data_IF_083212303636
#
_entry.id   IF_083212303636
#
_cell.length_a   1.000
_cell.length_b   1.000
_cell.length_c   1.000
_cell.angle_alpha   90.00
_cell.angle_beta   90.00
_cell.angle_gamma   90.00
#
_symmetry.space_group_name_H-M   'P 1'
#
loop_
_entity.id
_entity.type
_entity.pdbx_description
1 polymer ?
#
# COMPACT_ATOMS: atom_id res chain seq x y z
N UNK A 1 21.01 23.66 -5.25
CA UNK A 1 20.90 22.47 -5.67
C UNK A 1 21.61 21.35 -4.25
N UNK A 2 21.46 20.44 -4.00
CA UNK A 2 22.01 19.70 -3.57
C UNK A 2 22.18 18.20 -3.90
N UNK A 3 23.69 17.86 -4.03
CA UNK A 3 23.92 16.74 -4.74
C UNK A 3 24.66 15.67 -3.80
N UNK A 4 23.52 14.69 -3.74
CA UNK A 4 24.27 13.45 -2.77
C UNK A 4 24.35 11.77 -3.20
N UNK A 5 25.36 11.54 -2.65
CA UNK A 5 25.18 9.94 -3.56
C UNK A 5 24.61 9.21 -1.96
N UNK A 6 23.34 8.75 -2.16
CA UNK A 6 22.67 8.24 -1.23
C UNK A 6 23.14 6.75 -0.72
N UNK A 7 24.03 5.94 -1.48
CA UNK A 7 24.46 4.50 -1.44
C UNK A 7 25.99 4.93 -2.62
N UNK A 8 26.74 3.44 -2.62
CA UNK A 8 27.40 3.82 -3.65
C UNK A 8 27.23 3.21 -5.13
N UNK A 9 26.35 3.69 -5.43
CA UNK A 9 25.30 3.41 -6.40
C UNK A 9 24.04 4.86 -7.67
N UNK A 10 23.73 5.33 -6.47
CA UNK A 10 22.63 6.11 -6.46
C UNK A 10 22.85 7.54 -6.26
N UNK A 11 23.28 8.63 -7.07
CA UNK A 11 23.53 9.80 -6.96
C UNK A 11 22.56 10.72 -7.52
N UNK A 12 21.47 11.09 -6.22
CA UNK A 12 20.60 12.26 -6.74
C UNK A 12 20.36 13.60 -6.38
N UNK A 13 19.60 14.29 -7.06
CA UNK A 13 19.73 15.57 -7.14
C UNK A 13 18.33 16.25 -6.57
N UNK A 14 18.51 17.37 -5.79
CA UNK A 14 16.93 18.13 -4.72
C UNK A 14 15.99 18.92 -6.12
N UNK A 15 16.58 18.73 -7.27
CA UNK A 15 15.81 19.51 -8.22
C UNK A 15 14.73 18.99 -8.76
N UNK A 16 13.40 19.67 -8.90
CA UNK A 16 12.19 19.46 -9.57
C UNK A 16 12.75 18.59 -11.08
N UNK A 17 13.78 18.76 -11.66
CA UNK A 17 14.13 18.40 -13.12
C UNK A 17 14.41 16.96 -13.12
N UNK A 18 15.03 16.77 -11.66
CA UNK A 18 15.73 15.42 -11.62
C UNK A 18 14.77 14.91 -11.04
N UNK A 19 13.81 15.14 -10.10
CA UNK A 19 12.58 14.12 -9.61
C UNK A 19 11.50 13.82 -11.07
N UNK A 20 11.17 14.69 -11.91
CA UNK A 20 10.38 13.86 -13.26
C UNK A 20 11.44 13.09 -13.96
N UNK A 21 12.33 13.14 -14.10
CA UNK A 21 13.18 12.71 -15.41
C UNK A 21 14.16 11.57 -15.12
N UNK A 22 14.68 11.52 -13.83
CA UNK A 22 15.72 10.72 -13.25
C UNK A 22 16.80 11.05 -13.30
N UNK A 23 17.60 12.19 -14.07
CA UNK A 23 18.33 12.78 -14.82
C UNK A 23 18.40 14.56 -14.59
N UNK A 24 19.62 15.01 -14.61
CA UNK A 24 19.40 16.29 -14.97
C UNK A 24 20.40 17.04 -14.99
N UNK A 25 20.46 18.76 -15.48
CA UNK A 25 21.74 19.42 -15.70
C UNK A 25 22.82 19.42 -14.65
N UNK A 26 22.17 19.51 -13.06
CA UNK A 26 23.25 19.58 -12.22
C UNK A 26 24.15 18.69 -11.84
N UNK A 27 23.66 16.91 -12.43
CA UNK A 27 24.25 15.94 -12.20
C UNK A 27 25.01 16.29 -13.43
N UNK A 28 24.40 15.95 -14.38
CA UNK A 28 25.34 16.04 -15.50
C UNK A 28 26.87 17.19 -15.31
N UNK A 29 26.46 18.21 -14.78
CA UNK A 29 27.34 19.27 -14.71
C UNK A 29 28.69 18.59 -13.47
N UNK A 30 27.62 18.26 -12.48
CA UNK A 30 28.92 17.14 -11.00
C UNK A 30 29.77 16.10 -12.24
N UNK A 31 29.49 15.40 -12.92
CA UNK A 31 30.05 14.40 -13.66
C UNK A 31 31.07 14.60 -14.86
N UNK A 32 30.73 15.47 -15.10
CA UNK A 32 31.68 16.38 -16.06
C UNK A 32 32.92 16.94 -15.46
N UNK A 33 32.61 17.61 -14.35
CA UNK A 33 33.78 17.87 -13.58
C UNK A 33 34.94 17.01 -12.74
N UNK A 34 34.04 15.60 -12.39
CA UNK A 34 34.84 14.71 -11.97
C UNK A 34 35.31 14.13 -13.00
N UNK A 35 34.59 14.12 -14.13
CA UNK A 35 35.98 13.20 -15.33
C UNK A 35 36.80 13.85 -16.17
N UNK A 36 36.63 15.62 -15.86
CA UNK A 36 37.61 16.33 -17.22
C UNK A 36 38.10 17.22 -15.96
N UNK A 37 37.86 17.84 -14.75
CA UNK A 37 38.53 18.65 -13.55
C UNK A 37 39.60 18.19 -13.11
N UNK A 38 40.95 18.23 -12.89
CA UNK A 38 42.01 17.59 -12.33
C UNK A 38 41.93 17.75 -10.90
N UNK A 39 40.56 18.42 -9.78
CA UNK A 39 40.48 18.33 -8.74
C UNK A 39 39.51 16.98 -8.54
N UNK A 40 38.37 17.14 -9.78
CA UNK A 40 37.29 15.92 -9.58
C UNK A 40 37.96 14.87 -9.73
N UNK A 41 38.86 14.55 -10.82
CA UNK A 41 39.44 13.24 -10.89
C UNK A 41 40.50 13.31 -9.69
N UNK A 42 41.21 14.06 -9.18
CA UNK A 42 41.96 13.76 -7.76
C UNK A 42 40.83 12.67 -6.80
N UNK A 43 39.78 13.29 -6.33
CA UNK A 43 38.07 13.43 -5.64
C UNK A 43 37.90 12.03 -5.84
N UNK A 44 37.71 11.51 -7.06
CA UNK A 44 37.50 10.35 -7.66
C UNK A 44 38.69 9.37 -6.97
N UNK A 45 39.47 9.32 -7.69
CA UNK A 45 41.17 8.79 -7.06
C UNK A 45 41.21 8.13 -5.62
N UNK A 46 40.79 9.37 -4.73
CA UNK A 46 40.47 9.43 -3.22
C UNK A 46 39.64 8.70 -2.85
N UNK A 47 38.05 9.05 -3.76
CA UNK A 47 36.80 7.81 -3.32
C UNK A 47 37.37 5.85 -3.74
N UNK A 48 38.34 6.23 -4.66
CA UNK A 48 38.19 4.76 -5.25
C UNK A 48 39.44 4.26 -4.41
N UNK A 49 40.59 4.79 -3.74
CA UNK A 49 41.27 4.22 -2.65
C UNK A 49 41.03 4.41 -1.68
N UNK A 50 39.60 4.94 -0.97
CA UNK A 50 39.09 4.92 0.23
C UNK A 50 38.04 3.49 0.24
N UNK A 51 37.17 3.21 -1.07
CA UNK A 51 36.28 1.95 -1.54
C UNK A 51 37.53 0.59 -1.47
N UNK A 52 38.68 1.15 -1.88
CA UNK A 52 39.67 -0.34 -1.81
C UNK A 52 40.07 -0.47 -0.52
N UNK A 53 40.28 0.32 0.59
CA UNK A 53 40.98 0.41 1.84
C UNK A 53 39.89 -0.13 2.37
N UNK A 54 38.47 0.10 2.38
CA UNK A 54 37.20 -0.33 3.25
C UNK A 54 36.84 -1.74 2.67
N UNK A 55 37.13 -2.35 1.78
CA UNK A 55 36.46 -3.32 1.32
C UNK A 55 37.74 -4.64 1.77
N UNK A 56 37.81 -4.61 3.18
CA UNK A 56 38.84 -6.52 3.21
C UNK A 56 38.11 -7.17 2.74
N UNK A 57 38.47 -7.59 1.08
CA UNK A 57 38.94 -8.69 0.36
C UNK A 57 37.34 -9.09 0.29
N UNK A 58 36.28 -8.36 -0.54
CA UNK A 58 35.53 -8.54 -1.41
C UNK A 58 35.72 -9.01 -2.49
N UNK A 59 36.57 -10.58 -2.56
CA UNK A 59 36.69 -11.42 -4.03
C UNK A 59 35.63 -10.55 -5.10
N UNK A 60 36.31 -9.95 -6.12
CA UNK A 60 35.39 -9.30 -7.26
C UNK A 60 35.62 -11.33 -7.48
N UNK A 61 34.18 -11.63 -8.15
CA UNK A 61 33.66 -12.64 -8.25
C UNK A 61 33.32 -12.34 -10.40
N UNK A 62 34.36 -12.33 -10.98
CA UNK A 62 33.99 -12.51 -12.52
C UNK A 62 33.04 -13.75 -12.89
N UNK A 63 32.68 -13.38 -14.17
CA UNK A 63 31.35 -14.61 -13.83
C UNK A 63 32.27 -15.97 -14.13
N UNK A 64 33.54 -15.52 -14.83
CA UNK A 64 34.26 -17.43 -14.45
C UNK A 64 34.62 -17.47 -13.01
N UNK A 65 34.77 -16.77 -11.96
CA UNK A 65 34.85 -17.02 -10.76
C UNK A 65 33.35 -17.14 -10.44
N UNK A 66 32.63 -16.97 -10.41
CA UNK A 66 30.91 -17.60 -10.01
C UNK A 66 31.04 -18.66 -10.53
N UNK A 67 31.41 -19.17 -11.42
CA UNK A 67 31.00 -20.63 -12.15
C UNK A 67 32.05 -21.71 -11.78
N UNK A 68 33.00 -21.38 -11.41
CA UNK A 68 34.03 -22.29 -10.29
C UNK A 68 33.61 -22.31 -8.97
N UNK A 69 33.07 -21.42 -8.47
CA UNK A 69 32.40 -21.63 -6.91
C UNK A 69 30.86 -22.37 -7.14
N UNK A 70 30.33 -22.27 -8.12
CA UNK A 70 28.61 -23.10 -8.06
C UNK A 70 29.24 -24.33 -8.44
N UNK A 71 30.28 -24.88 -8.90
CA UNK A 71 30.62 -26.20 -9.14
C UNK A 71 31.41 -26.75 -7.62
N UNK A 72 31.76 -25.38 -6.72
CA UNK A 72 32.29 -25.73 -5.36
C UNK A 72 31.49 -25.89 -4.41
N UNK A 73 30.18 -25.48 -4.55
CA UNK A 73 28.79 -25.17 -3.42
C UNK A 73 29.12 -26.71 -3.53
N UNK A 74 29.38 -27.00 -1.94
CA UNK A 74 28.64 -28.80 -1.05
C UNK A 74 26.94 -28.03 -0.69
N UNK A 75 26.35 -29.31 -0.55
CA UNK A 75 25.23 -28.79 -0.31
C UNK A 75 24.67 -28.91 1.48
N UNK A 76 25.38 -28.15 1.83
CA UNK A 76 25.48 -26.82 3.57
C UNK A 76 24.59 -26.01 2.49
N UNK A 77 23.43 -25.74 2.19
CA UNK A 77 23.09 -24.59 1.78
C UNK A 77 21.91 -24.08 3.08
N UNK A 78 23.11 -23.03 3.50
CA UNK A 78 22.81 -21.86 4.96
C UNK A 78 21.77 -20.62 4.32
N UNK A 79 20.56 -20.66 4.71
CA UNK A 79 20.51 -19.11 3.92
C UNK A 79 21.37 -18.11 4.24
N UNK A 80 21.29 -17.63 2.81
CA UNK A 80 22.05 -16.73 2.32
C UNK A 80 21.61 -14.82 2.36
N UNK A 81 19.97 -15.05 1.74
CA UNK A 81 19.34 -14.17 1.85
C UNK A 81 17.83 -13.70 2.43
N UNK A 82 17.43 -12.83 2.58
CA UNK A 82 16.09 -12.20 3.15
C UNK A 82 15.36 -11.34 2.02
N UNK A 83 14.10 -11.12 2.08
CA UNK A 83 13.46 -10.10 0.95
C UNK A 83 13.20 -8.66 2.81
N UNK A 84 13.26 -7.60 2.30
CA UNK A 84 12.70 -6.42 2.78
C UNK A 84 11.83 -5.90 2.30
N UNK A 85 10.69 -5.13 2.60
CA UNK A 85 9.52 -4.27 1.85
C UNK A 85 9.42 -3.24 2.55
N UNK A 86 9.31 -2.40 1.56
CA UNK A 86 9.14 -0.76 2.01
C UNK A 86 7.86 -0.32 1.35
N UNK A 87 7.01 0.17 2.23
CA UNK A 87 5.63 0.54 1.43
C UNK A 87 5.33 2.29 1.93
N UNK A 88 5.47 2.85 0.79
CA UNK A 88 4.91 4.24 0.65
C UNK A 88 3.54 5.10 -0.17
N UNK A 89 3.44 6.15 0.20
CA UNK A 89 2.12 6.96 -0.84
C UNK A 89 2.83 6.87 -2.38
N UNK A 90 1.89 6.22 -2.91
CA UNK A 90 2.29 6.52 -4.52
C UNK A 90 2.19 8.19 -4.84
N UNK A 91 3.44 8.92 -5.86
CA UNK A 91 2.77 10.32 -6.29
C UNK A 91 1.25 10.63 -6.48
N UNK A 92 0.39 9.83 -6.87
CA UNK A 92 -0.69 10.00 -7.08
C UNK A 92 -1.74 10.17 -6.20
N UNK A 93 -1.56 9.59 -4.55
CA UNK A 93 -2.00 9.56 -3.74
C UNK A 93 -2.99 8.86 -3.19
N UNK A 94 -3.22 8.00 -4.35
CA UNK A 94 -4.55 6.26 -4.19
C UNK A 94 -4.23 5.36 -3.86
N UNK A 95 -3.16 4.71 -3.83
CA UNK A 95 -2.22 3.30 -4.38
C UNK A 95 -1.03 3.65 -3.36
N UNK A 96 -0.64 2.41 -2.79
CA UNK A 96 0.61 2.20 -2.00
C UNK A 96 1.81 1.53 -3.02
N UNK A 97 2.61 1.71 -3.06
CA UNK A 97 3.71 1.40 -3.73
C UNK A 97 4.44 0.65 -2.66
N UNK A 98 5.11 -0.55 -2.79
CA UNK A 98 5.51 -1.42 -2.16
C UNK A 98 7.32 -1.83 -2.97
N UNK A 99 8.24 -1.44 -2.60
CA UNK A 99 9.55 -1.51 -2.71
C UNK A 99 9.96 -2.69 -2.45
N UNK A 100 10.26 -3.63 -3.09
CA UNK A 100 11.56 -4.99 -2.38
C UNK A 100 12.63 -4.80 -2.92
N UNK A 101 13.45 -5.18 -1.50
CA UNK A 101 15.18 -5.21 -1.82
C UNK A 101 15.38 -6.75 -1.09
N UNK A 102 16.54 -6.72 -1.59
CA UNK A 102 17.15 -7.96 -1.21
C UNK A 102 18.42 -7.73 -0.38
N UNK A 103 18.08 -8.30 0.73
CA UNK A 103 18.99 -8.12 2.17
C UNK A 103 20.25 -9.37 2.43
N UNK A 104 21.75 -8.80 2.13
CA UNK A 104 22.56 -10.24 2.09
C UNK A 104 22.66 -10.52 3.28
N UNK A 105 22.84 -11.83 4.05
CA UNK A 105 23.28 -12.22 4.89
C UNK A 105 24.49 -12.86 5.42
N UNK A 106 25.40 -12.56 6.19
CA UNK A 106 25.51 -11.95 7.73
C UNK A 106 25.91 -10.45 7.45
N UNK A 107 26.16 -9.66 6.58
CA UNK A 107 26.70 -8.43 6.29
C UNK A 107 25.55 -7.56 6.16
N UNK A 108 24.06 -8.51 6.49
CA UNK A 108 22.91 -6.90 6.14
C UNK A 108 23.25 -6.13 5.41
N UNK A 109 23.98 -6.06 4.15
CA UNK A 109 23.55 -5.26 3.07
C UNK A 109 22.41 -5.72 2.22
N UNK A 110 21.64 -4.34 2.00
CA UNK A 110 20.42 -4.32 1.14
C UNK A 110 20.16 -3.83 -0.44
N UNK A 111 19.68 -4.62 -1.26
CA UNK A 111 19.79 -4.26 -2.33
C UNK A 111 18.51 -3.91 -2.97
N UNK A 112 18.34 -2.86 -3.81
CA UNK A 112 16.63 -2.50 -4.25
C UNK A 112 16.55 -3.14 -5.80
N UNK A 113 15.63 -4.47 -5.37
CA UNK A 113 15.01 -5.22 -6.50
C UNK A 113 14.20 -4.11 -7.82
N UNK A 114 15.29 -4.14 -8.81
CA UNK A 114 14.62 -2.97 -10.21
C UNK A 114 13.90 -3.60 -10.71
N UNK A 115 13.54 -4.93 -11.25
CA UNK A 115 13.05 -5.25 -12.39
C UNK A 115 12.16 -6.91 -11.30
N UNK A 116 10.76 -6.58 -10.39
CA UNK A 116 10.09 -7.84 -9.92
C UNK A 116 10.30 -8.95 -10.60
N UNK A 117 9.74 -8.61 -12.23
CA UNK A 117 9.68 -10.15 -12.39
C UNK A 117 10.54 -10.54 -13.44
N UNK A 118 11.77 -10.01 -13.70
CA UNK A 118 12.97 -10.75 -13.81
C UNK A 118 14.06 -10.86 -12.63
N UNK A 119 13.61 -10.58 -11.56
CA UNK A 119 13.93 -11.18 -10.52
C UNK A 119 13.05 -12.68 -10.07
N UNK A 120 12.23 -12.62 -9.99
CA UNK A 120 11.30 -14.03 -9.87
C UNK A 120 11.64 -14.76 -11.30
N UNK A 121 11.91 -14.58 -12.27
CA UNK A 121 12.40 -15.86 -13.17
C UNK A 121 13.67 -16.24 -13.02
N UNK A 122 14.15 -15.13 -12.55
CA UNK A 122 16.27 -15.57 -12.23
C UNK A 122 15.97 -16.35 -10.95
N UNK A 123 15.14 -16.05 -9.95
CA UNK A 123 15.21 -17.25 -8.56
C UNK A 123 14.68 -18.52 -9.24
N UNK A 124 13.50 -18.35 -9.58
CA UNK A 124 12.97 -19.67 -10.46
C UNK A 124 13.80 -20.59 -11.30
N UNK A 125 14.92 -19.96 -11.55
CA UNK A 125 16.04 -20.14 -13.22
C UNK A 125 17.22 -20.62 -12.41
N UNK A 126 16.93 -20.53 -11.20
CA UNK A 126 18.07 -20.72 -10.13
C UNK A 126 19.48 -19.99 -10.49
N UNK A 127 18.99 -18.64 -11.61
CA UNK A 127 20.54 -17.96 -12.12
C UNK A 127 21.28 -16.99 -11.63
N UNK A 128 22.57 -16.00 -11.91
CA UNK A 128 22.97 -15.45 -11.61
C UNK A 128 21.76 -13.78 -11.44
N UNK A 129 22.17 -13.17 -10.42
CA UNK A 129 21.20 -11.90 -10.28
C UNK A 129 22.69 -10.77 -10.13
N UNK A 130 22.49 -10.20 -10.79
CA UNK A 130 23.33 -8.67 -10.93
C UNK A 130 23.33 -7.70 -9.39
N UNK A 131 23.74 -7.61 -8.78
CA UNK A 131 23.59 -6.91 -7.58
C UNK A 131 24.25 -5.25 -7.15
N UNK A 132 25.33 -5.39 -8.33
CA UNK A 132 26.68 -3.91 -8.82
C UNK A 132 26.75 -3.95 -10.06
N UNK A 133 27.59 -2.47 -10.04
CA UNK A 133 28.28 -2.38 -11.55
C UNK A 133 28.66 -3.89 -12.29
N UNK A 134 29.30 -4.59 -11.62
CA UNK A 134 30.32 -5.94 -11.92
C UNK A 134 30.17 -7.15 -10.85
N UNK A 135 29.07 -6.92 -10.26
CA UNK A 135 29.07 -8.24 -9.09
C UNK A 135 27.61 -8.74 -9.16
N UNK A 136 27.58 -10.18 -9.45
CA UNK A 136 26.90 -11.39 -9.66
C UNK A 136 26.80 -12.43 -8.49
N UNK A 137 25.60 -12.10 -7.72
CA UNK A 137 25.27 -13.54 -7.17
C UNK A 137 24.50 -14.45 -7.63
N UNK A 138 24.28 -15.99 -7.17
CA UNK A 138 23.66 -17.22 -7.62
C UNK A 138 22.67 -16.93 -6.86
N UNK A 139 21.38 -17.07 -7.01
CA UNK A 139 20.24 -17.28 -6.39
C UNK A 139 19.27 -18.42 -6.53
N UNK A 140 19.07 -19.09 -6.00
CA UNK A 140 18.27 -19.85 -5.39
C UNK A 140 17.39 -20.03 -4.49
N UNK A 141 15.42 -20.50 -5.10
CA UNK A 141 14.77 -20.14 -3.50
C UNK A 141 15.36 -20.86 -1.96
N UNK A 142 16.30 -21.98 -2.25
CA UNK A 142 16.52 -22.55 -0.97
C UNK A 142 17.41 -21.74 -0.32
N UNK A 143 17.73 -20.81 -0.72
CA UNK A 143 19.01 -19.97 -0.31
C UNK A 143 18.36 -18.67 1.05
N UNK A 144 16.80 -18.54 0.54
CA UNK A 144 15.78 -17.35 1.25
C UNK A 144 15.61 -17.85 2.29
N UNK A 145 15.88 -16.85 3.54
CA UNK A 145 14.73 -17.44 4.56
C UNK A 145 13.07 -17.91 4.11
N UNK A 146 12.49 -18.91 5.05
CA UNK A 146 11.28 -19.11 4.99
C UNK A 146 10.06 -18.12 4.65
N UNK A 147 10.22 -16.99 5.20
CA UNK A 147 9.24 -16.06 5.11
C UNK A 147 9.45 -15.19 3.80
N UNK A 148 10.76 -15.01 3.35
CA UNK A 148 11.32 -14.64 2.05
C UNK A 148 10.51 -15.53 0.56
N UNK A 149 11.14 -17.08 1.15
CA UNK A 149 10.35 -18.23 0.00
C UNK A 149 8.67 -17.93 0.27
N UNK A 150 8.13 -17.78 0.97
CA UNK A 150 6.73 -17.91 0.91
C UNK A 150 5.96 -16.83 0.27
N UNK A 151 6.82 -15.09 0.71
CA UNK A 151 6.52 -14.08 -0.61
C UNK A 151 6.68 -14.30 -1.68
N UNK A 152 7.79 -14.64 -2.35
CA UNK A 152 8.44 -14.99 -3.43
C UNK A 152 7.35 -15.91 -3.96
N UNK A 153 6.72 -17.48 -3.52
CA UNK A 153 5.54 -17.97 -3.87
C UNK A 153 4.59 -17.03 -3.78
N UNK A 154 4.22 -16.18 -3.22
CA UNK A 154 2.79 -15.26 -3.31
C UNK A 154 3.17 -14.60 -4.23
N UNK A 155 3.92 -13.77 -4.84
CA UNK A 155 4.36 -13.34 -6.06
C UNK A 155 4.25 -13.76 -7.22
N UNK A 156 4.85 -14.92 -7.48
CA UNK A 156 4.57 -16.23 -8.36
C UNK A 156 2.90 -16.32 -8.88
N UNK A 157 2.42 -16.60 -7.54
CA UNK A 157 0.79 -16.38 -7.91
C UNK A 157 0.40 -15.03 -8.22
N UNK A 158 0.56 -14.15 -8.26
CA UNK A 158 -0.01 -13.05 -8.18
C UNK A 158 0.08 -12.33 -9.54
N UNK A 159 1.33 -12.62 -9.99
CA UNK A 159 1.94 -11.93 -11.21
C UNK A 159 1.91 -13.22 -12.35
N UNK A 160 0.88 -12.85 -12.84
CA UNK A 160 0.63 -13.66 -14.24
C UNK A 160 1.42 -13.45 -15.38
N UNK A 161 2.03 -14.77 -15.91
CA UNK A 161 3.16 -14.78 -17.02
C UNK A 161 2.77 -13.43 -18.45
N UNK A 162 3.62 -13.02 -18.56
CA UNK A 162 3.56 -11.81 -19.60
C UNK A 162 3.08 -11.65 -20.84
N UNK A 163 2.73 -13.14 -21.00
CA UNK A 163 1.90 -13.22 -22.63
C UNK A 163 0.19 -11.97 -22.57
N UNK A 164 -0.28 -11.94 -22.08
CA UNK A 164 -1.71 -11.40 -21.39
C UNK A 164 -2.25 -9.99 -20.69
N UNK A 165 -1.54 -9.82 -19.94
CA UNK A 165 -1.94 -8.49 -19.29
C UNK A 165 -1.45 -7.32 -19.68
N UNK A 166 -1.80 -6.09 -19.17
CA UNK A 166 -0.90 -4.79 -19.09
C UNK A 166 -0.63 -4.95 -17.80
N UNK A 167 0.60 -5.20 -16.95
CA UNK A 167 1.19 -5.34 -15.86
C UNK A 167 1.32 -3.73 -15.03
N UNK A 168 1.01 -2.98 -15.67
CA UNK A 168 1.87 -1.52 -15.34
C UNK A 168 0.74 -0.67 -14.18
N UNK A 169 -0.46 -1.95 -13.72
CA UNK A 169 -0.85 -1.55 -12.93
C UNK A 169 -0.40 -2.11 -11.65
N UNK A 170 -0.12 -3.49 -11.92
CA UNK A 170 0.50 -4.54 -10.81
C UNK A 170 1.79 -4.24 -10.11
N UNK A 171 2.82 -3.34 -11.60
CA UNK A 171 4.33 -3.41 -11.82
C UNK A 171 4.34 -1.79 -11.85
N UNK A 172 3.79 -0.89 -11.33
CA UNK A 172 4.28 0.47 -11.46
C UNK A 172 5.86 1.05 -12.07
N UNK A 173 6.39 2.06 -12.22
CA UNK A 173 7.29 2.38 -12.47
C UNK A 173 8.43 1.72 -13.37
N UNK A 174 8.37 0.97 -14.23
CA UNK A 174 8.98 -0.14 -14.73
C UNK A 174 9.27 -1.45 -13.94
N UNK A 175 8.25 -2.02 -13.87
CA UNK A 175 8.26 -2.70 -12.40
C UNK A 175 9.37 -2.89 -11.35
N UNK A 176 9.50 -2.01 -11.16
CA UNK A 176 10.78 -1.83 -9.78
C UNK A 176 9.22 -1.74 -8.04
N UNK A 177 8.02 -1.39 -8.67
CA UNK A 177 7.13 -0.89 -7.27
C UNK A 177 6.03 -2.17 -7.79
N UNK A 178 5.64 -2.98 -6.69
CA UNK A 178 4.25 -3.51 -6.18
C UNK A 178 3.26 -2.89 -5.55
N UNK A 179 2.03 -2.92 -6.99
CA UNK A 179 1.08 -2.96 -6.01
C UNK A 179 -0.01 -3.90 -6.06
N UNK A 180 -0.43 -3.93 -4.84
CA UNK A 180 -1.12 -5.17 -4.38
C UNK A 180 -2.60 -4.84 -4.64
N UNK A 181 -3.03 -5.66 -5.67
CA UNK A 181 -4.39 -6.05 -6.20
C UNK A 181 -5.88 -5.69 -4.90
N UNK A 182 -6.49 -5.10 -5.03
CA UNK A 182 -7.77 -5.69 -3.82
C UNK A 182 -7.90 -6.99 -3.06
N UNK A 183 -7.86 -8.02 -4.43
CA UNK A 183 -7.96 -9.32 -3.92
C UNK A 183 -6.72 -9.67 -3.51
N UNK A 184 -5.53 -9.49 -3.35
CA UNK A 184 -4.28 -9.91 -2.82
C UNK A 184 -3.94 -9.27 -1.62
N UNK A 185 -4.91 -8.13 -1.28
CA UNK A 185 -4.27 -7.18 -0.56
C UNK A 185 -4.08 -7.78 1.19
N UNK A 186 -5.03 -8.48 1.57
CA UNK A 186 -4.62 -8.37 2.57
C UNK A 186 -3.70 -9.65 2.82
N UNK A 187 -4.16 -11.14 1.86
CA UNK A 187 -2.84 -11.84 1.85
C UNK A 187 -1.41 -11.28 1.60
N UNK A 188 -1.32 -10.67 1.04
CA UNK A 188 -0.07 -9.99 0.84
C UNK A 188 0.63 -8.78 1.62
N UNK A 189 -0.10 -8.28 2.12
CA UNK A 189 -0.05 -7.68 3.41
C UNK A 189 0.41 -8.09 4.89
N UNK A 190 -0.42 -9.69 5.24
CA UNK A 190 0.29 -10.11 5.83
C UNK A 190 1.54 -10.98 5.94
N UNK A 191 1.92 -11.91 4.15
CA UNK A 191 3.40 -11.90 4.18
C UNK A 191 4.25 -11.30 4.24
N UNK A 192 4.11 -9.86 3.81
CA UNK A 192 5.06 -8.44 4.01
C UNK A 192 5.04 -8.34 5.17
N UNK A 193 4.82 -8.23 5.87
CA UNK A 193 4.76 -8.28 7.56
C UNK A 193 5.53 -9.02 8.18
N UNK A 194 5.25 -10.94 8.01
CA UNK A 194 6.28 -11.49 8.22
C UNK A 194 8.11 -11.45 7.78
N UNK A 195 7.91 -10.34 7.17
CA UNK A 195 9.64 -10.38 6.18
C UNK A 195 10.71 -9.73 7.47
N UNK A 196 11.49 -9.53 7.98
CA UNK A 196 12.38 -9.11 8.66
C UNK A 196 12.72 -7.53 7.78
N UNK A 197 12.30 -6.59 8.47
CA UNK A 197 12.31 -5.92 7.92
C UNK A 197 10.81 -5.26 6.78
N UNK A 198 9.72 -5.42 7.38
CA UNK A 198 8.73 -4.59 6.90
C UNK A 198 8.77 -3.58 7.38
N UNK A 199 8.45 -2.13 6.25
CA UNK A 199 7.94 -0.99 7.11
C UNK A 199 6.82 -0.17 6.16
N UNK A 200 6.46 0.34 6.39
CA UNK A 200 5.35 1.41 6.12
C UNK A 200 5.36 2.58 6.15
N UNK A 201 5.60 3.79 5.16
CA UNK A 201 5.82 5.21 5.96
C UNK A 201 4.74 6.28 5.15
N UNK A 202 3.66 6.15 6.59
CA UNK A 202 2.64 7.02 5.57
C UNK A 202 2.43 8.50 6.49
N UNK A 203 2.58 9.58 5.89
CA UNK A 203 2.41 11.12 6.58
C UNK A 203 3.46 11.14 7.33
N UNK A 204 4.45 10.77 6.94
CA UNK A 204 5.78 10.80 7.56
C UNK A 204 5.60 10.07 9.22
N UNK A 205 4.59 8.90 9.02
CA UNK A 205 4.75 7.91 10.53
C UNK A 205 5.54 6.73 9.76
N UNK A 206 6.59 6.24 10.58
CA UNK A 206 6.72 4.55 10.18
C UNK A 206 5.46 3.94 10.82
N UNK A 207 5.39 2.60 10.25
CA UNK A 207 4.56 1.74 10.86
C UNK A 207 5.29 0.46 10.50
N UNK A 208 5.59 -0.33 11.56
CA UNK A 208 6.30 -1.80 11.55
C UNK A 208 5.12 -2.84 11.69
N UNK A 209 3.66 -3.19 11.97
CA UNK A 209 2.79 -3.50 12.06
C UNK A 209 1.67 -2.72 11.59
N UNK A 210 0.68 -3.34 10.88
CA UNK A 210 -0.36 -2.86 10.24
C UNK A 210 -1.55 -3.70 10.29
N UNK A 211 -2.89 -3.48 10.84
CA UNK A 211 -3.77 -4.17 10.92
C UNK A 211 -4.92 -4.04 9.86
N UNK A 212 -5.57 -4.89 9.20
CA UNK A 212 -6.80 -4.89 8.80
C UNK A 212 -8.01 -5.72 9.78
N UNK A 213 -9.08 -4.36 9.15
CA UNK A 213 -10.18 -4.68 10.59
C UNK A 213 -11.27 -4.20 9.48
N UNK A 214 -12.78 -5.14 10.08
CA UNK A 214 -13.75 -4.56 9.69
C UNK A 214 -14.28 -2.91 10.05
N UNK A 215 -14.52 -2.28 9.26
CA UNK A 215 -15.07 -0.97 10.11
C UNK A 215 -16.48 -0.95 10.47
N UNK A 216 -16.41 -0.65 12.03
CA UNK A 216 -17.61 -0.38 12.73
C UNK A 216 -17.33 0.54 13.62
N UNK A 217 -17.87 1.07 14.70
CA UNK A 217 -18.53 2.63 15.18
C UNK A 217 -17.25 2.37 16.07
N UNK A 218 -16.73 1.63 16.39
CA UNK A 218 -15.34 1.69 17.21
C UNK A 218 -14.06 2.07 17.12
N UNK A 219 -14.08 2.25 15.51
CA UNK A 219 -13.05 2.71 15.07
C UNK A 219 -13.17 4.34 15.24
N UNK A 220 -14.28 4.78 15.73
CA UNK A 220 -14.51 6.81 16.05
C UNK A 220 -13.99 7.13 14.59
N UNK A 221 -14.14 7.34 13.38
CA UNK A 221 -13.86 7.52 12.37
C UNK A 221 -14.24 8.75 11.55
N UNK A 222 -15.64 8.25 12.23
CA UNK A 222 -16.68 9.17 11.48
C UNK A 222 -18.08 9.48 12.88
N UNK A 223 -18.68 10.81 13.26
CA UNK A 223 -19.03 10.73 14.36
C UNK A 223 -20.43 11.93 13.40
N UNK A 224 -21.50 11.24 14.08
CA UNK A 224 -22.77 12.50 13.59
C UNK A 224 -23.55 12.72 14.62
N UNK A 225 -23.83 14.41 14.34
CA UNK A 225 -25.09 14.94 15.43
C UNK A 225 -25.96 15.32 14.32
N UNK A 226 -26.80 15.29 15.09
CA UNK A 226 -28.48 15.54 14.30
C UNK A 226 -28.93 16.56 15.60
N UNK A 227 -28.86 17.85 14.83
CA UNK A 227 -29.74 19.01 15.67
C UNK A 227 -31.15 19.21 14.80
N UNK A 228 -32.26 19.40 15.70
CA UNK A 228 -33.85 19.83 15.22
C UNK A 228 -33.71 21.43 15.53
N UNK A 229 -33.72 21.90 14.62
CA UNK A 229 -34.38 23.25 14.65
C UNK A 229 -35.33 23.72 14.01
N UNK A 230 -36.27 24.74 14.47
CA UNK A 230 -37.51 25.03 14.40
C UNK A 230 -38.49 25.24 12.77
N UNK A 231 -37.22 24.42 11.89
CA UNK A 231 -37.69 25.00 9.93
C UNK A 231 -36.24 23.88 9.56
N UNK A 232 -35.97 23.14 10.52
CA UNK A 232 -34.99 22.63 9.23
C UNK A 232 -34.11 21.19 9.97
N UNK A 233 -34.01 20.51 9.60
CA UNK A 233 -33.25 19.02 10.35
C UNK A 233 -31.52 19.85 10.24
N UNK A 234 -30.57 19.55 10.66
CA UNK A 234 -29.32 19.96 10.84
C UNK A 234 -28.61 18.50 11.21
N UNK A 235 -28.18 18.03 10.22
CA UNK A 235 -26.78 17.01 10.38
C UNK A 235 -25.16 17.36 9.87
N UNK A 236 -24.76 17.32 10.98
CA UNK A 236 -23.42 17.47 11.21
C UNK A 236 -22.34 16.19 11.20
N UNK A 237 -21.57 16.12 10.17
CA UNK A 237 -20.46 14.75 10.27
C UNK A 237 -19.32 15.57 10.41
N UNK A 238 -18.56 15.30 11.44
CA UNK A 238 -16.98 14.85 11.85
C UNK A 238 -16.24 13.63 11.10
N UNK A 239 -15.43 13.93 10.38
CA UNK A 239 -14.53 12.70 9.65
C UNK A 239 -13.02 12.96 9.93
N UNK A 240 -12.38 11.82 10.86
CA UNK A 240 -11.13 11.85 11.07
C UNK A 240 -10.54 11.85 9.30
N UNK A 241 -9.02 12.31 9.36
CA UNK A 241 -8.40 12.44 7.92
C UNK A 241 -7.85 11.26 7.58
N UNK A 242 -9.01 10.31 6.96
CA UNK A 242 -8.72 8.90 6.63
C UNK A 242 -8.07 9.20 5.18
N UNK A 243 -7.64 8.20 4.96
CA UNK A 243 -7.10 7.76 3.31
C UNK A 243 -8.16 6.83 3.15
N UNK A 244 -8.72 6.74 1.56
CA UNK A 244 -9.68 5.93 1.16
C UNK A 244 -8.58 5.32 -0.49
N UNK A 245 -8.40 3.68 -0.24
CA UNK A 245 -7.90 2.84 -1.15
C UNK A 245 -9.17 2.00 -1.89
N UNK A 246 -8.49 1.70 -3.14
CA UNK A 246 -9.19 0.55 -3.81
C UNK A 246 -10.78 1.00 -4.36
N UNK A 247 -11.11 2.07 -4.92
CA UNK A 247 -12.29 2.74 -4.77
C UNK A 247 -13.37 2.73 -3.72
N UNK A 248 -12.87 3.26 -2.72
CA UNK A 248 -13.32 3.33 -1.13
C UNK A 248 -13.84 1.87 -0.54
N UNK A 249 -13.16 1.06 -1.26
CA UNK A 249 -13.40 -0.27 0.13
C UNK A 249 -12.37 -0.55 1.30
N UNK A 250 -11.45 0.25 1.03
CA UNK A 250 -10.31 0.22 2.44
C UNK A 250 -10.34 1.71 2.93
N UNK A 251 -10.42 1.90 3.80
CA UNK A 251 -10.06 3.43 4.41
C UNK A 251 -8.61 3.04 5.53
N UNK A 252 -7.84 3.77 5.24
CA UNK A 252 -6.63 3.70 6.36
C UNK A 252 -6.23 4.86 7.14
N UNK A 253 -6.11 4.30 8.61
CA UNK A 253 -6.07 5.64 9.45
C UNK A 253 -5.15 5.11 10.66
N UNK A 254 -4.19 5.50 11.16
CA UNK A 254 -3.23 5.62 11.95
C UNK A 254 -2.96 3.76 12.34
N UNK A 255 -2.30 3.69 10.90
CA UNK A 255 -1.64 1.96 11.12
C UNK A 255 -2.62 0.91 11.12
N UNK A 256 -4.23 1.06 10.89
CA UNK A 256 -5.17 0.61 10.41
C UNK A 256 -5.98 0.43 9.40
N UNK A 257 -6.29 -0.35 8.32
CA UNK A 257 -6.79 -0.66 6.81
C UNK A 257 -8.25 -0.98 7.87
N UNK A 258 -9.35 -0.75 7.60
CA UNK A 258 -10.36 -0.62 7.43
C UNK A 258 -11.13 -1.20 6.23
N UNK A 259 -11.99 -2.20 6.68
CA UNK A 259 -13.29 -2.78 5.25
C UNK A 259 -14.10 -2.07 5.48
N UNK A 260 -14.77 -1.55 4.14
CA UNK A 260 -16.29 -1.61 3.66
C UNK A 260 -16.57 -2.11 3.60
N UNK A 261 -18.25 -2.32 3.53
CA UNK A 261 -18.84 -2.96 3.19
C UNK A 261 -19.66 -2.27 2.40
N UNK A 262 -20.88 -2.73 1.23
CA UNK A 262 -21.41 -2.00 0.22
C UNK A 262 -22.05 -0.53 0.48
N UNK A 263 -22.71 -0.62 1.87
CA UNK A 263 -23.74 0.00 2.35
C UNK A 263 -22.34 1.56 2.90
N UNK A 264 -21.21 1.03 3.73
CA UNK A 264 -20.53 2.11 4.18
C UNK A 264 -19.96 2.40 3.10
N UNK A 265 -19.25 2.23 2.09
CA UNK A 265 -18.79 2.52 0.84
C UNK A 265 -19.54 4.01 -0.27
N UNK A 266 -21.05 3.71 -0.10
CA UNK A 266 -22.24 4.53 -0.83
C UNK A 266 -22.27 5.41 0.22
N UNK A 267 -22.19 4.90 0.89
CA UNK A 267 -22.51 6.29 2.38
C UNK A 267 -21.24 7.12 2.40
N UNK A 268 -20.28 6.16 2.57
CA UNK A 268 -18.76 7.15 2.41
C UNK A 268 -18.74 8.12 1.18
N UNK A 269 -18.81 7.60 -0.11
CA UNK A 269 -18.78 8.66 -1.42
C UNK A 269 -20.27 9.81 -1.10
N UNK A 270 -20.97 9.81 -0.77
CA UNK A 270 -22.19 10.13 -0.45
C UNK A 270 -21.67 11.72 0.25
N UNK A 271 -21.03 11.20 1.48
CA UNK A 271 -20.67 12.09 2.48
C UNK A 271 -19.12 12.96 2.14
N UNK A 272 -18.46 12.16 1.11
CA UNK A 272 -17.60 13.11 1.13
C UNK A 272 -17.70 13.88 -0.48
N UNK A 273 -18.89 14.09 -1.14
CA UNK A 273 -19.00 14.93 -1.68
C UNK A 273 -19.99 16.30 -1.09
N UNK A 274 -20.22 16.23 0.04
CA UNK A 274 -20.36 16.95 0.67
C UNK A 274 -19.72 18.46 0.89
N UNK A 275 -19.96 20.17 0.95
CA UNK A 275 -19.06 20.47 1.34
C UNK A 275 -18.61 20.74 2.59
N UNK A 276 -17.28 20.77 2.84
CA UNK A 276 -16.68 21.41 4.40
C UNK A 276 -17.03 22.75 4.97
N UNK A 277 -17.74 22.60 6.22
CA UNK A 277 -18.03 23.76 6.45
C UNK A 277 -16.14 24.86 7.42
N UNK A 278 -16.55 25.94 7.58
CA UNK A 278 -15.37 26.89 8.35
C UNK A 278 -15.14 25.65 9.79
N UNK A 279 -15.70 25.34 10.24
CA UNK A 279 -15.36 24.11 11.29
C UNK A 279 -14.80 22.96 11.08
N UNK A 280 -14.15 22.52 9.37
CA UNK A 280 -13.87 21.92 8.78
C UNK A 280 -14.57 20.34 9.06
N UNK A 281 -15.74 20.13 9.28
CA UNK A 281 -17.56 19.20 9.91
C UNK A 281 -17.96 19.49 8.52
N UNK A 282 -18.58 18.72 8.30
CA UNK A 282 -19.62 18.39 6.77
C UNK A 282 -21.06 18.85 7.19
N UNK A 283 -21.77 19.44 7.03
CA UNK A 283 -22.99 19.63 7.26
C UNK A 283 -24.11 19.86 6.14
N UNK A 284 -25.27 19.04 6.43
CA UNK A 284 -26.46 19.15 5.62
C UNK A 284 -27.81 19.22 6.58
N UNK A 285 -28.76 20.06 5.56
CA UNK A 285 -29.80 20.44 6.23
C UNK A 285 -30.65 19.76 5.08
N UNK A 286 -31.80 19.16 5.93
CA UNK A 286 -33.00 18.38 6.09
C UNK A 286 -34.13 19.11 5.86
N UNK A 287 -35.40 19.01 5.49
CA UNK A 287 -36.37 19.21 5.49
C UNK A 287 -37.39 18.42 7.14
N UNK A 288 -38.60 19.20 7.72
CA UNK A 288 -38.79 18.55 8.89
C UNK A 288 -39.55 17.27 8.28
N UNK A 289 -40.18 17.62 7.32
CA UNK A 289 -40.94 16.24 6.47
C UNK A 289 -40.30 14.81 6.19
N UNK A 290 -38.69 15.14 6.37
CA UNK A 290 -37.51 14.01 5.86
C UNK A 290 -37.17 13.35 6.66
N UNK A 291 -37.71 13.88 8.61
CA UNK A 291 -37.32 13.33 9.42
C UNK A 291 -37.53 11.78 9.58
N UNK A 292 -37.98 11.29 9.10
CA UNK A 292 -38.44 9.81 8.84
C UNK A 292 -37.57 9.23 7.91
N UNK A 293 -37.08 9.85 7.41
CA UNK A 293 -36.09 9.19 6.12
C UNK A 293 -34.68 8.80 6.96
N UNK A 294 -34.57 10.20 7.09
CA UNK A 294 -33.03 10.20 7.75
C UNK A 294 -32.81 9.43 9.22
N UNK A 295 -33.72 9.49 10.17
CA UNK A 295 -34.06 8.27 11.32
C UNK A 295 -33.83 6.77 10.77
N UNK A 296 -34.54 6.54 9.75
CA UNK A 296 -34.32 4.92 9.22
C UNK A 296 -32.61 5.16 8.65
N UNK A 297 -32.13 5.94 8.27
CA UNK A 297 -30.66 6.01 7.29
C UNK A 297 -29.76 6.34 9.00
N UNK A 298 -30.41 6.63 10.08
CA UNK A 298 -29.44 6.17 11.27
C UNK A 298 -28.85 4.99 11.61
N UNK A 299 -29.03 3.69 11.01
CA UNK A 299 -28.81 2.77 11.53
C UNK A 299 -27.36 2.42 10.36
N UNK A 300 -27.72 2.85 8.88
CA UNK A 300 -26.53 2.86 8.59
C UNK A 300 -25.14 3.64 9.24
N UNK A 301 -25.59 4.69 9.52
CA UNK A 301 -24.50 5.71 10.14
C UNK A 301 -24.21 5.36 11.39
N UNK A 302 -24.63 4.78 12.26
CA UNK A 302 -24.24 3.93 13.57
C UNK A 302 -23.50 2.91 12.93
N UNK A 303 -23.18 2.14 11.43
CA UNK A 303 -22.32 1.37 11.22
C UNK A 303 -20.92 1.98 11.16
N UNK A 304 -20.91 3.39 11.11
CA UNK A 304 -19.41 3.81 10.65
C UNK A 304 -19.16 4.58 11.81
N UNK A 305 -19.67 5.10 13.01
CA UNK A 305 -19.04 5.89 14.43
C UNK A 305 -20.52 5.77 14.85
N UNK A 306 -20.49 6.99 16.17
CA UNK A 306 -21.40 7.35 17.22
C UNK A 306 -22.19 8.36 16.18
N UNK A 307 -23.53 8.03 16.98
CA UNK A 307 -24.58 8.76 16.32
C UNK A 307 -25.65 9.40 17.63
N UNK A 308 -25.35 11.02 17.65
CA UNK A 308 -26.06 12.02 18.46
C UNK A 308 -27.38 11.97 17.82
N UNK A 309 -28.45 12.09 18.32
CA UNK A 309 -29.77 12.45 18.09
C UNK A 309 -30.72 12.63 19.06
N UNK A 310 -31.48 13.83 18.68
CA UNK A 310 -32.78 14.48 19.69
C UNK A 310 -33.48 12.76 19.77
N UNK A 311 -34.40 12.88 20.81
CA UNK A 311 -35.48 11.57 21.39
C UNK A 311 -36.37 11.39 20.24
N UNK A 312 -36.30 12.39 19.74
CA UNK A 312 -37.98 12.40 18.08
C UNK A 312 -36.80 11.16 16.89
N UNK A 313 -35.87 10.53 16.75
CA UNK A 313 -35.39 9.97 16.58
C UNK A 313 -35.41 8.66 16.73
N UNK A 314 -35.94 8.21 18.41
CA UNK A 314 -35.74 7.12 18.41
C UNK A 314 -36.83 6.48 18.44
N UNK A 315 -36.70 5.72 17.01
CA UNK A 315 -37.63 4.73 16.40
C UNK A 315 -38.28 3.98 17.51
N UNK A 316 -39.90 4.44 18.16
CA UNK A 316 -40.23 3.36 18.95
C UNK A 316 -41.34 2.50 19.04
N UNK A 317 -41.91 1.98 17.16
CA UNK A 317 -42.28 1.47 17.06
C UNK A 317 -42.31 1.20 15.25
N UNK A 318 -42.00 -0.17 14.95
CA UNK A 318 -42.09 -0.53 13.85
C UNK A 318 -42.98 -1.51 13.28
N UNK A 319 -43.60 -1.65 12.39
CA UNK A 319 -44.43 -3.26 11.61
C UNK A 319 -43.66 -3.85 10.88
N UNK A 320 -43.21 -4.89 11.49
CA UNK A 320 -42.82 -6.06 10.33
C UNK A 320 -43.67 -6.27 8.97
N UNK A 321 -43.24 -5.92 7.83
CA UNK A 321 -43.83 -7.00 6.83
C UNK A 321 -43.10 -8.12 6.32
N UNK A 322 -43.94 -9.16 6.04
CA UNK A 322 -43.54 -10.36 5.58
C UNK A 322 -44.50 -10.22 3.67
N UNK A 323 -43.29 -10.34 3.03
CA UNK A 323 -43.91 -10.87 2.11
C UNK A 323 -43.72 -11.99 1.28
N UNK A 324 -44.08 -12.69 0.99
CA UNK A 324 -43.98 -14.10 0.16
C UNK A 324 -44.10 -14.51 -1.35
N UNK A 325 -43.31 -14.08 -2.11
CA UNK A 325 -43.16 -14.78 -3.16
C UNK A 325 -42.70 -16.03 -3.96
N UNK A 326 -43.39 -16.54 -4.98
CA UNK A 326 -43.62 -17.98 -5.35
C UNK A 326 -42.28 -17.43 -6.74
N UNK A 327 -41.22 -18.17 -6.91
CA UNK A 327 -40.64 -18.01 -7.89
C UNK A 327 -40.31 -19.09 -8.38
N UNK A 328 -40.97 -19.62 -9.78
CA UNK A 328 -40.91 -21.07 -10.04
C UNK A 328 -42.19 -22.11 -9.25
N UNK A 329 -41.72 -23.63 -9.55
CA UNK A 329 -42.65 -24.06 -8.28
C UNK A 329 -42.01 -24.71 -7.32
N UNK A 330 -41.16 -24.54 -6.84
CA UNK A 330 -40.73 -24.71 -5.60
C UNK A 330 -39.80 -23.79 -4.98
N UNK A 331 -39.78 -22.79 -5.02
CA UNK A 331 -38.90 -21.69 -4.57
C UNK A 331 -39.66 -20.34 -3.50
N UNK A 332 -39.98 -20.20 -2.75
CA UNK A 332 -40.57 -19.32 -1.83
C UNK A 332 -39.40 -18.70 -1.36
N UNK A 333 -39.60 -17.41 -1.93
CA UNK A 333 -38.96 -15.99 -1.51
C UNK A 333 -39.69 -15.08 -0.77
N UNK A 334 -39.00 -15.42 0.87
CA UNK A 334 -39.29 -14.13 2.37
C UNK A 334 -38.48 -12.96 1.63
N UNK A 335 -39.52 -11.84 1.78
CA UNK A 335 -39.15 -10.53 1.86
C UNK A 335 -39.51 -10.10 3.20
N UNK A 336 -38.60 -9.70 4.26
CA UNK A 336 -39.22 -8.89 5.75
C UNK A 336 -38.34 -7.53 5.07
N UNK A 337 -39.46 -6.82 5.40
CA UNK A 337 -39.80 -4.78 5.15
C UNK A 337 -40.20 -4.44 6.46
N UNK A 338 -39.60 -3.43 7.00
CA UNK A 338 -39.66 -2.75 8.51
C UNK A 338 -40.74 -1.45 8.10
N UNK A 339 -41.86 -1.11 8.39
CA UNK A 339 -42.55 -0.33 7.86
C UNK A 339 -42.64 0.88 9.69
N UNK A 340 -41.84 2.07 9.21
CA UNK A 340 -41.37 2.93 10.43
C UNK A 340 -42.54 4.50 9.82
N UNK A 341 -44.03 4.14 10.43
CA UNK A 341 -44.96 5.39 10.48
C UNK A 341 -45.17 5.11 8.91
N UNK A 342 -45.28 4.48 8.20
CA UNK A 342 -45.35 4.35 6.74
C UNK A 342 -43.93 4.65 5.83
N UNK A 343 -43.05 4.32 6.49
CA UNK A 343 -41.81 4.39 5.78
C UNK A 343 -41.32 2.94 5.79
N UNK A 344 -40.69 1.99 4.26
CA UNK A 344 -40.43 0.74 4.06
C UNK A 344 -39.27 0.58 3.86
N UNK A 345 -38.53 0.39 4.92
CA UNK A 345 -37.26 -0.21 4.88
C UNK A 345 -36.93 -1.92 4.47
N UNK A 346 -36.11 -2.18 3.35
CA UNK A 346 -36.01 -3.33 2.82
C UNK A 346 -34.85 -4.06 3.23
#
# INVERSE_FOLDING_TARGET
>A
HLIYALNDSEITCDCDYFAQKGYCPHLAAVEYYLKNDKEGQRLLAELEEEQESSQGQERCHSFGGLFLEGLSLNEDDTVRYSLMVEGEESTFGSEIWWSIRLRRLPDERSYVIRDIPAFLKLVEAEGYYQIGKNYYEPLSLIQFDQASQEFLDFLGRMIPDEAKTNLDFILPNNARHLCLPYGFFEEGLRRMQHLDGFRFEWEGTEYRQLLVEDLTADAHLFSFDICVEPKMIELTVAEKNSQAFFNNRILFYQGVFYRLNRKQQKLLVGLRSLPIGSDLNKHVSFNLDEQAILAASLFDFRTMGPVKAPKAFNIKDFTPRFRFDLKGDSEIILTLAFDFDGFLVH
#
